data_IF_731483343855
#
_entry.id   IF_731483343855
#
_cell.length_a   1.000
_cell.length_b   1.000
_cell.length_c   1.000
_cell.angle_alpha   90.00
_cell.angle_beta   90.00
_cell.angle_gamma   90.00
#
_symmetry.space_group_name_H-M   'P 1'
#
loop_
_entity.id
_entity.type
_entity.pdbx_description
1 polymer ?
#
# COMPACT_ATOMS: atom_id res chain seq x y z
N UNK A 1 3.43 39.60 -16.11
CA UNK A 1 2.20 37.91 -16.78
C UNK A 1 0.81 38.46 -15.95
N UNK A 2 -0.03 38.23 -16.52
CA UNK A 2 -1.40 38.41 -16.08
C UNK A 2 -1.82 37.21 -15.14
N UNK A 3 -1.88 37.52 -13.73
CA UNK A 3 -2.80 36.39 -13.01
C UNK A 3 -2.98 35.56 -13.28
N UNK A 4 -4.34 35.26 -14.00
CA UNK A 4 -5.27 34.26 -14.70
C UNK A 4 -4.19 33.50 -15.34
N UNK A 5 -3.25 34.29 -16.10
CA UNK A 5 -1.84 33.33 -17.01
C UNK A 5 -1.12 32.51 -15.88
N UNK A 6 -0.57 33.02 -15.21
CA UNK A 6 0.50 32.44 -14.02
C UNK A 6 -0.65 31.46 -13.31
N UNK A 7 -1.85 31.01 -12.63
CA UNK A 7 -2.44 30.61 -12.46
C UNK A 7 -2.65 29.33 -13.07
N UNK A 8 -3.14 29.38 -14.48
CA UNK A 8 -3.19 28.34 -15.84
C UNK A 8 -1.83 27.85 -15.68
N UNK A 9 -0.70 28.45 -15.54
CA UNK A 9 0.50 27.56 -15.81
C UNK A 9 0.46 27.01 -14.68
N UNK A 10 0.60 26.87 -13.27
CA UNK A 10 0.80 26.35 -12.07
C UNK A 10 -0.12 24.88 -12.20
N UNK A 11 -1.55 25.45 -12.97
CA UNK A 11 -2.40 23.81 -12.83
C UNK A 11 -1.79 22.78 -13.55
N UNK A 12 -1.38 23.72 -15.09
CA UNK A 12 -0.53 23.04 -15.74
C UNK A 12 0.56 22.40 -15.59
N UNK A 13 1.35 22.61 -14.31
CA UNK A 13 2.65 21.90 -13.55
C UNK A 13 2.10 20.91 -13.25
N UNK A 14 1.10 21.06 -12.70
CA UNK A 14 0.49 20.58 -11.20
C UNK A 14 -0.41 19.01 -12.18
N UNK A 15 -0.83 19.09 -13.13
CA UNK A 15 -1.14 18.08 -13.55
C UNK A 15 -0.39 17.43 -15.14
N UNK A 16 0.97 17.90 -14.79
CA UNK A 16 2.22 17.15 -15.26
C UNK A 16 2.57 16.32 -14.50
N UNK A 17 2.68 16.91 -13.69
CA UNK A 17 3.34 16.52 -11.81
C UNK A 17 2.75 15.13 -11.21
N UNK A 18 1.24 14.92 -11.79
CA UNK A 18 0.73 13.92 -11.15
C UNK A 18 0.72 13.16 -12.17
N UNK A 19 0.31 13.38 -13.76
CA UNK A 19 0.80 12.41 -14.74
C UNK A 19 2.42 11.62 -14.24
N UNK A 20 3.39 12.50 -14.10
CA UNK A 20 4.47 11.85 -13.48
C UNK A 20 4.58 11.20 -12.50
N UNK A 21 4.12 11.41 -10.93
CA UNK A 21 4.35 10.45 -10.27
C UNK A 21 2.92 8.93 -10.36
N UNK A 22 1.99 9.17 -11.37
CA UNK A 22 1.35 8.49 -11.41
C UNK A 22 2.05 7.04 -12.41
N UNK A 23 2.75 7.78 -13.14
CA UNK A 23 4.27 6.78 -14.09
C UNK A 23 5.13 5.95 -13.48
N UNK A 24 6.05 6.85 -12.41
CA UNK A 24 6.71 6.48 -11.18
C UNK A 24 6.06 5.37 -10.19
N UNK A 25 5.07 5.47 -9.74
CA UNK A 25 4.17 4.36 -8.60
C UNK A 25 3.90 3.05 -9.77
N UNK A 26 3.13 3.35 -11.22
CA UNK A 26 3.48 1.74 -11.98
C UNK A 26 4.56 1.28 -12.36
N UNK A 27 5.86 2.48 -12.56
CA UNK A 27 7.08 1.59 -13.40
C UNK A 27 7.74 1.19 -12.10
N UNK A 28 7.93 1.86 -10.47
CA UNK A 28 9.02 1.61 -10.12
C UNK A 28 8.32 0.58 -8.97
N UNK A 29 8.98 -0.40 -8.64
CA UNK A 29 8.17 -1.39 -8.15
C UNK A 29 8.06 -1.13 -6.20
N UNK A 30 9.57 -0.34 -5.89
CA UNK A 30 10.23 -0.55 -4.78
C UNK A 30 9.48 0.69 -4.05
N UNK A 31 8.77 0.89 -2.99
CA UNK A 31 8.26 1.98 -2.49
C UNK A 31 9.00 3.50 -1.93
N UNK A 32 10.50 2.90 -1.22
CA UNK A 32 11.42 3.76 -0.91
C UNK A 32 12.16 4.71 -2.20
N UNK A 33 12.62 3.73 -3.32
CA UNK A 33 12.96 4.35 -4.78
C UNK A 33 12.12 5.18 -5.40
N UNK A 34 10.31 4.65 -5.27
CA UNK A 34 9.26 5.78 -5.49
C UNK A 34 9.47 7.09 -5.08
N UNK A 35 9.45 6.64 -3.80
CA UNK A 35 9.54 8.00 -2.88
C UNK A 35 10.23 8.89 -3.29
N UNK A 36 11.72 8.19 -3.58
CA UNK A 36 12.81 9.35 -3.95
C UNK A 36 12.73 9.86 -5.10
N UNK A 37 12.52 9.27 -6.59
CA UNK A 37 12.07 9.77 -7.89
C UNK A 37 10.51 10.70 -7.55
N UNK A 38 9.77 10.66 -6.70
CA UNK A 38 8.52 11.10 -6.81
C UNK A 38 8.93 12.82 -6.08
N UNK A 39 9.83 12.63 -5.08
CA UNK A 39 10.20 13.77 -4.26
C UNK A 39 11.42 14.99 -5.36
N UNK A 40 11.95 14.13 -5.70
CA UNK A 40 13.19 15.04 -6.51
C UNK A 40 12.13 15.66 -7.99
N UNK A 41 10.58 14.98 -8.63
CA UNK A 41 10.20 15.79 -9.48
C UNK A 41 8.94 16.70 -9.02
N UNK A 42 8.38 16.51 -7.63
CA UNK A 42 7.74 17.96 -6.62
C UNK A 42 8.41 18.69 -6.62
N UNK A 43 10.28 18.31 -6.17
CA UNK A 43 11.13 19.95 -5.68
C UNK A 43 11.12 20.39 -6.92
N UNK A 44 11.28 19.61 -7.94
CA UNK A 44 11.92 20.36 -9.86
C UNK A 44 10.52 21.85 -9.64
N UNK A 45 9.29 20.65 -9.45
CA UNK A 45 7.67 21.37 -10.23
C UNK A 45 7.84 22.97 -8.55
N UNK A 46 7.84 22.20 -7.68
CA UNK A 46 7.87 23.44 -6.69
C UNK A 46 8.88 24.68 -6.87
N UNK A 47 10.21 24.55 -7.09
CA UNK A 47 10.86 25.78 -7.39
C UNK A 47 11.06 26.03 -8.51
N UNK A 48 9.95 25.94 -9.73
CA UNK A 48 9.21 26.43 -10.97
C UNK A 48 8.45 27.32 -10.48
N UNK A 49 7.23 26.62 -10.24
CA UNK A 49 6.05 27.66 -9.15
C UNK A 49 6.40 28.69 -8.42
N UNK A 50 7.69 28.66 -7.16
CA UNK A 50 8.36 29.61 -6.29
C UNK A 50 8.69 30.39 -7.06
N UNK A 51 9.79 30.73 -8.60
CA UNK A 51 10.00 31.48 -9.14
C UNK A 51 9.22 32.21 -10.22
N UNK A 52 7.96 31.59 -10.37
CA UNK A 52 7.35 32.64 -11.20
C UNK A 52 6.16 33.47 -9.66
N UNK A 53 5.93 32.53 -8.95
CA UNK A 53 5.22 33.78 -8.04
C UNK A 53 6.26 34.60 -7.08
N UNK A 54 7.47 34.14 -6.80
CA UNK A 54 8.08 35.54 -6.00
C UNK A 54 8.47 36.75 -7.40
N UNK A 55 8.07 36.68 -8.30
CA UNK A 55 8.26 37.72 -9.55
C UNK A 55 7.02 38.45 -9.70
N UNK A 56 5.72 37.93 -8.75
CA UNK A 56 4.18 38.45 -9.02
C UNK A 56 3.66 39.04 -8.01
N UNK A 57 3.26 40.06 -8.32
CA UNK A 57 1.88 40.88 -7.69
C UNK A 57 0.33 40.16 -8.25
N UNK A 58 -0.12 40.02 -7.34
CA UNK A 58 -1.65 39.39 -7.77
C UNK A 58 -2.39 40.74 -7.90
N UNK A 59 -3.61 40.42 -8.63
CA UNK A 59 -3.94 41.91 -9.19
C UNK A 59 -4.83 42.07 -7.83
N UNK A 60 -5.69 40.89 -7.49
CA UNK A 60 -6.52 40.90 -5.83
C UNK A 60 -6.23 40.15 -4.98
N UNK A 61 -6.65 40.45 -3.64
CA UNK A 61 -6.61 39.50 -2.41
C UNK A 61 -7.00 37.86 -2.51
N UNK A 62 -7.77 37.94 -3.11
CA UNK A 62 -9.13 36.63 -4.01
C UNK A 62 -7.92 35.35 -4.26
N UNK A 63 -7.05 36.12 -5.35
CA UNK A 63 -6.30 35.61 -6.47
C UNK A 63 -5.03 34.96 -5.84
N UNK A 64 -4.72 35.85 -5.30
CA UNK A 64 -3.57 35.34 -3.57
C UNK A 64 -3.93 34.29 -2.86
N UNK A 65 -5.05 34.78 -2.43
CA UNK A 65 -5.80 33.74 -1.21
C UNK A 65 -5.74 31.88 -1.85
N UNK A 66 -6.90 32.12 -3.38
CA UNK A 66 -6.79 31.22 -3.66
C UNK A 66 -5.34 30.47 -4.05
N UNK A 67 -4.53 31.09 -4.43
CA UNK A 67 -3.22 30.46 -4.68
C UNK A 67 -2.44 29.64 -3.25
N UNK A 68 -2.18 30.84 -1.97
CA UNK A 68 -2.19 30.07 -1.18
C UNK A 68 -2.43 29.48 0.10
N UNK A 69 -4.04 29.16 -0.24
CA UNK A 69 -4.84 28.23 0.22
C UNK A 69 -5.56 26.67 -0.33
N UNK A 70 -5.17 27.26 -1.72
CA UNK A 70 -5.56 25.77 -2.32
C UNK A 70 -4.63 25.56 -3.36
N UNK A 71 -3.84 25.99 -3.81
CA UNK A 71 -3.18 25.69 -4.84
C UNK A 71 -1.83 25.44 -4.69
N UNK A 72 -0.94 26.37 -3.86
CA UNK A 72 0.47 26.06 -3.37
C UNK A 72 0.47 24.92 -2.08
N UNK A 73 -0.49 24.39 -1.45
CA UNK A 73 -0.76 23.70 -0.62
C UNK A 73 -1.21 21.67 -0.73
N UNK A 74 -1.60 22.20 -2.19
CA UNK A 74 -2.06 20.88 -2.89
C UNK A 74 -0.68 20.13 -3.40
N UNK A 75 0.31 21.21 -3.86
CA UNK A 75 1.84 20.50 -4.20
C UNK A 75 2.93 20.79 -3.76
N UNK A 76 3.01 21.50 -2.24
CA UNK A 76 3.52 21.09 -1.14
C UNK A 76 3.29 19.95 -0.17
N UNK A 77 1.65 19.39 -0.35
CA UNK A 77 0.92 18.24 0.33
C UNK A 77 1.68 16.85 0.12
N UNK A 78 1.90 17.02 -1.48
CA UNK A 78 2.46 15.65 -2.04
C UNK A 78 4.15 15.16 -1.77
N UNK A 79 4.78 16.51 -1.40
CA UNK A 79 6.68 16.24 -0.60
C UNK A 79 6.40 16.16 0.50
N UNK A 80 5.45 16.85 1.43
CA UNK A 80 5.11 16.17 2.76
C UNK A 80 4.40 14.67 2.96
N UNK A 81 3.54 14.10 2.03
CA UNK A 81 3.00 13.14 2.04
C UNK A 81 4.13 11.89 1.30
N UNK A 82 5.42 12.36 0.46
CA UNK A 82 6.21 10.97 0.05
C UNK A 82 7.39 11.21 1.26
N UNK A 83 7.65 12.28 1.84
CA UNK A 83 8.45 12.16 2.81
C UNK A 83 8.41 11.72 3.76
N UNK A 84 7.44 11.93 4.72
CA UNK A 84 7.00 10.85 5.34
C UNK A 84 6.46 9.20 5.15
N UNK A 85 6.14 9.15 4.12
CA UNK A 85 6.25 7.60 3.52
C UNK A 85 7.50 7.06 3.21
N UNK A 86 8.91 7.62 2.90
CA UNK A 86 9.91 7.42 2.58
C UNK A 86 10.63 7.44 4.56
N UNK A 87 10.30 8.03 5.11
CA UNK A 87 10.61 8.21 6.24
C UNK A 87 9.81 6.71 7.12
N UNK A 88 8.76 6.47 7.07
CA UNK A 88 8.05 5.69 7.72
C UNK A 88 8.24 3.64 6.81
N UNK A 89 8.32 3.84 5.87
CA UNK A 89 9.39 2.65 5.07
C UNK A 89 10.22 2.52 5.54
N UNK A 90 11.62 3.56 5.55
CA UNK A 90 12.83 2.87 5.61
C UNK A 90 13.37 3.05 7.62
N UNK A 91 11.85 3.39 8.39
CA UNK A 91 12.13 2.93 9.62
C UNK A 91 11.74 1.99 9.91
N UNK A 92 11.04 1.18 9.16
CA UNK A 92 10.10 -0.08 9.11
C UNK A 92 10.88 -1.31 9.93
N UNK A 93 10.46 -2.04 11.09
CA UNK A 93 11.33 -3.18 11.20
C UNK A 93 11.12 -4.22 10.12
N UNK A 94 12.26 -4.65 10.23
CA UNK A 94 12.32 -6.33 9.72
C UNK A 94 11.95 -6.88 11.06
N UNK A 95 10.43 -7.16 11.48
CA UNK A 95 10.07 -8.11 12.43
C UNK A 95 8.76 -8.79 11.90
N UNK A 96 7.90 -9.27 13.13
CA UNK A 96 6.91 -9.78 13.05
C UNK A 96 5.94 -8.74 12.49
N UNK A 97 4.05 -9.64 11.92
CA UNK A 97 3.13 -8.29 11.64
C UNK A 97 2.84 -7.71 12.33
N UNK A 98 2.75 -8.30 13.69
CA UNK A 98 2.56 -6.98 15.13
C UNK A 98 3.88 -5.81 15.21
N UNK A 99 4.70 -6.21 15.07
CA UNK A 99 5.39 -5.48 15.45
C UNK A 99 5.07 -4.29 14.25
N UNK A 100 5.11 -4.56 12.72
CA UNK A 100 5.12 -3.92 11.72
C UNK A 100 3.82 -2.94 11.55
N UNK A 101 2.55 -4.11 12.40
CA UNK A 101 1.24 -3.09 12.52
C UNK A 101 1.41 -1.87 13.32
N UNK A 102 2.60 -2.27 14.68
CA UNK A 102 2.04 -1.74 15.93
C UNK A 102 3.45 -0.06 15.49
N UNK A 103 4.04 -0.08 14.24
CA UNK A 103 4.95 0.81 13.83
C UNK A 103 4.11 1.52 13.38
N UNK A 104 3.29 1.24 12.07
CA UNK A 104 2.09 2.16 11.73
C UNK A 104 0.74 2.55 12.30
N UNK A 105 0.64 2.05 13.33
CA UNK A 105 -0.30 2.69 14.42
C UNK A 105 0.00 3.80 15.01
N UNK A 106 1.45 3.95 15.51
CA UNK A 106 2.22 4.68 16.07
C UNK A 106 2.49 6.21 15.50
N UNK A 107 2.44 5.93 14.17
CA UNK A 107 2.38 7.27 12.86
C UNK A 107 1.17 7.85 12.72
N UNK A 108 0.00 6.82 12.85
CA UNK A 108 -1.72 7.42 12.92
C UNK A 108 -1.86 7.78 14.50
N UNK A 109 -1.33 7.76 15.45
CA UNK A 109 -1.52 8.24 16.80
C UNK A 109 -0.43 9.38 16.53
N UNK A 110 0.82 9.80 16.22
CA UNK A 110 1.49 10.94 15.87
C UNK A 110 0.37 12.24 15.64
N UNK A 111 0.18 11.69 14.40
CA UNK A 111 -1.15 12.41 13.37
C UNK A 111 -2.51 12.94 14.50
N UNK A 112 -2.71 12.00 14.96
CA UNK A 112 -3.99 12.34 15.84
C UNK A 112 -3.66 13.44 17.28
N UNK A 113 -2.29 12.99 17.67
CA UNK A 113 -1.65 14.30 18.32
C UNK A 113 -1.67 15.47 17.89
N UNK A 114 -1.18 15.66 16.22
CA UNK A 114 -1.01 16.93 15.42
C UNK A 114 -2.47 17.33 15.41
N UNK A 115 -3.75 17.00 14.86
CA UNK A 115 -4.68 17.55 15.16
C UNK A 115 -5.18 17.71 16.11
N UNK A 116 -4.97 17.30 17.29
CA UNK A 116 -5.37 17.84 18.45
C UNK A 116 -4.86 19.34 19.20
N UNK A 117 -3.77 19.50 18.82
CA UNK A 117 -2.82 20.78 18.78
C UNK A 117 -3.55 22.04 18.02
N UNK A 118 -4.25 21.16 17.30
CA UNK A 118 -4.90 22.64 16.24
C UNK A 118 -6.03 22.65 15.70
N UNK A 119 -6.38 22.31 16.79
CA UNK A 119 -8.37 21.63 16.81
C UNK A 119 -8.79 22.81 15.91
N UNK A 120 -8.77 24.04 15.82
CA UNK A 120 -9.61 24.94 15.55
C UNK A 120 -9.24 25.52 14.19
N UNK A 121 -7.70 25.46 13.81
CA UNK A 121 -7.75 25.56 12.57
C UNK A 121 -7.75 24.60 11.50
N UNK A 122 -8.28 23.56 11.67
CA UNK A 122 -8.65 22.17 11.21
C UNK A 122 -10.18 22.35 11.02
N UNK A 123 -11.11 22.85 12.16
CA UNK A 123 -12.14 22.95 11.75
C UNK A 123 -12.40 24.02 10.81
N UNK A 124 -11.70 25.34 10.92
CA UNK A 124 -11.73 26.51 10.23
C UNK A 124 -11.34 25.98 8.63
N UNK A 125 -10.33 24.83 8.31
CA UNK A 125 -10.38 24.51 6.93
C UNK A 125 -11.27 23.64 6.65
N UNK A 126 -11.55 22.27 7.40
CA UNK A 126 -12.77 21.55 6.93
C UNK A 126 -13.84 22.03 6.56
N UNK A 127 -14.49 22.94 7.53
CA UNK A 127 -15.73 23.84 7.60
C UNK A 127 -15.89 24.49 5.99
N UNK A 128 -14.62 24.68 4.92
CA UNK A 128 -14.46 25.39 4.42
C UNK A 128 -14.60 26.77 4.56
N UNK A 129 -14.82 27.50 5.63
CA UNK A 129 -14.47 28.71 5.75
C UNK A 129 -13.77 29.79 5.41
N UNK A 130 -14.33 30.97 5.30
CA UNK A 130 -13.35 32.00 4.63
C UNK A 130 -13.44 33.11 5.62
N UNK A 131 -13.69 33.55 6.84
CA UNK A 131 -13.48 34.35 7.35
C UNK A 131 -12.34 35.17 7.44
N UNK A 132 -11.21 34.35 8.13
CA UNK A 132 -10.21 34.55 8.03
C UNK A 132 -9.09 34.27 7.35
N UNK A 133 -9.41 34.15 5.89
CA UNK A 133 -9.06 34.37 5.26
C UNK A 133 -7.89 35.44 4.39
N UNK A 134 -8.21 36.46 4.77
CA UNK A 134 -7.51 37.96 4.68
C UNK A 134 -6.30 37.25 6.00
N UNK A 135 -6.24 36.79 7.07
CA UNK A 135 -5.31 36.66 8.19
C UNK A 135 -4.41 35.47 7.38
N UNK A 136 -4.88 34.54 7.07
CA UNK A 136 -4.30 33.18 6.64
C UNK A 136 -3.36 33.21 5.49
N UNK A 137 -4.04 33.77 4.42
CA UNK A 137 -3.56 33.53 2.86
C UNK A 137 -3.06 34.64 2.50
N UNK A 138 -2.54 35.76 2.88
CA UNK A 138 -2.23 37.06 2.55
C UNK A 138 -1.21 37.13 3.22
N UNK A 139 0.18 37.48 2.00
CA UNK A 139 1.72 37.86 2.75
C UNK A 139 1.49 38.94 3.22
N UNK A 140 2.74 38.96 4.83
CA UNK A 140 2.89 39.97 5.38
C UNK A 140 1.75 40.52 5.84
N UNK A 141 0.39 39.88 5.58
CA UNK A 141 -0.70 40.31 7.05
C UNK A 141 -0.53 39.30 8.12
N UNK A 142 0.77 39.73 8.87
CA UNK A 142 0.65 38.65 10.30
C UNK A 142 -0.32 39.37 11.52
N UNK A 143 -0.91 38.83 11.88
CA UNK A 143 -1.83 38.89 13.06
C UNK A 143 -0.58 38.15 14.58
N UNK A 144 -0.38 39.35 15.07
CA UNK A 144 0.30 39.23 16.08
C UNK A 144 -0.60 38.51 17.45
N UNK A 145 -1.66 39.00 17.33
CA UNK A 145 -2.45 38.48 18.41
C UNK A 145 -2.99 36.88 18.27
N UNK A 146 -3.05 36.36 17.01
CA UNK A 146 -3.62 34.50 16.84
C UNK A 146 -2.34 33.81 17.20
N UNK A 147 -2.38 32.85 17.15
CA UNK A 147 -1.19 31.72 17.75
C UNK A 147 -0.37 32.29 16.58
N UNK A 148 0.93 32.44 16.62
CA UNK A 148 1.81 32.60 15.98
C UNK A 148 2.72 31.17 15.51
N UNK A 149 3.09 31.30 14.07
CA UNK A 149 4.01 29.74 14.10
C UNK A 149 5.53 30.69 14.40
N UNK A 150 5.89 29.98 15.38
CA UNK A 150 7.58 30.27 16.06
C UNK A 150 8.86 30.40 14.82
N UNK A 151 8.50 29.84 14.10
CA UNK A 151 9.40 29.66 13.15
C UNK A 151 9.51 30.27 11.63
N UNK A 152 8.24 31.42 11.35
CA UNK A 152 7.60 32.11 9.88
C UNK A 152 8.90 33.00 9.70
N UNK A 153 9.94 33.32 10.33
CA UNK A 153 11.03 34.02 9.84
C UNK A 153 12.41 33.55 9.15
N UNK A 154 12.30 31.98 9.29
CA UNK A 154 12.74 30.81 8.86
C UNK A 154 12.48 30.72 7.18
N UNK A 155 11.34 31.09 7.08
CA UNK A 155 10.49 30.70 5.93
C UNK A 155 10.82 31.92 4.47
N UNK A 156 10.43 31.91 3.18
CA UNK A 156 10.77 32.68 2.23
C UNK A 156 9.46 33.61 1.62
N UNK A 157 9.47 34.39 3.08
CA UNK A 157 8.60 35.52 2.64
C UNK A 157 7.14 36.15 2.06
N UNK A 158 8.33 36.28 0.47
CA UNK A 158 7.18 36.06 -0.76
C UNK A 158 7.22 34.90 -1.50
N UNK A 159 6.68 33.82 -1.20
CA UNK A 159 6.18 32.58 -0.48
C UNK A 159 5.80 31.83 0.28
N UNK A 160 5.37 32.57 1.21
CA UNK A 160 4.98 32.03 2.50
C UNK A 160 4.13 32.41 3.00
N UNK A 161 2.79 31.88 3.56
CA UNK A 161 2.24 33.28 4.58
C UNK A 161 1.81 32.22 5.98
N UNK A 162 0.74 32.74 6.88
CA UNK A 162 0.77 32.34 8.40
C UNK A 162 0.51 30.81 7.90
N UNK A 163 -0.20 30.52 7.54
CA UNK A 163 -1.07 29.29 7.40
C UNK A 163 -1.41 28.19 6.12
N UNK A 164 -0.77 28.76 5.31
CA UNK A 164 -0.55 27.93 3.94
C UNK A 164 0.24 26.51 4.19
N UNK A 165 1.11 26.27 4.95
CA UNK A 165 2.24 25.12 5.39
C UNK A 165 1.09 24.00 6.03
N UNK A 166 0.10 24.75 7.24
CA UNK A 166 -0.84 24.01 7.73
C UNK A 166 -1.65 23.49 6.54
N UNK A 167 -2.45 24.09 5.79
CA UNK A 167 -3.35 23.27 4.72
C UNK A 167 -2.53 22.33 4.15
N UNK A 168 -1.32 22.42 3.82
CA UNK A 168 -0.39 21.57 3.03
C UNK A 168 -0.54 20.08 4.13
N UNK A 169 0.20 20.16 5.83
CA UNK A 169 0.38 19.25 6.21
C UNK A 169 -1.25 18.73 6.89
N UNK A 170 -2.31 19.39 6.66
CA UNK A 170 -3.76 18.86 6.44
C UNK A 170 -4.00 18.06 5.54
N UNK A 171 -4.10 18.18 4.02
CA UNK A 171 -3.36 17.52 2.89
C UNK A 171 -2.88 16.42 2.94
N UNK A 172 -1.86 16.69 3.28
CA UNK A 172 -0.70 15.20 3.22
C UNK A 172 -0.94 14.17 4.43
N UNK A 173 -1.45 14.85 5.70
CA UNK A 173 -1.66 13.96 6.69
C UNK A 173 -3.04 12.97 6.33
N UNK A 174 -4.28 13.40 5.60
CA UNK A 174 -5.23 12.76 4.64
C UNK A 174 -4.50 11.57 3.59
N UNK A 175 -3.97 11.61 3.44
CA UNK A 175 -3.17 10.88 1.74
C UNK A 175 -2.28 10.19 2.82
N UNK A 176 -1.64 10.61 3.73
CA UNK A 176 -1.18 9.52 4.68
C UNK A 176 -1.68 8.54 5.39
N UNK A 177 -2.89 8.93 5.88
CA UNK A 177 -3.62 7.99 6.39
C UNK A 177 -4.26 7.16 6.19
N UNK A 178 -4.77 7.81 4.77
CA UNK A 178 -5.56 6.36 3.98
C UNK A 178 -4.26 5.56 3.16
N UNK A 179 -2.84 6.15 3.63
CA UNK A 179 -2.01 4.89 2.84
C UNK A 179 -1.66 3.71 4.17
N UNK A 180 -1.41 4.36 5.53
CA UNK A 180 -1.17 3.80 6.52
C UNK A 180 -2.63 2.44 6.84
N UNK A 181 -3.69 2.70 6.23
CA UNK A 181 -4.67 2.03 6.50
C UNK A 181 -4.59 1.01 5.60
N UNK A 182 -4.65 1.47 4.33
CA UNK A 182 -4.18 0.34 3.57
C UNK A 182 -3.16 -0.58 3.96
N UNK A 183 -1.82 -0.12 3.97
CA UNK A 183 -0.85 -1.09 4.55
C UNK A 183 -1.19 -1.69 5.97
N UNK A 184 -2.27 -1.47 6.53
CA UNK A 184 -2.48 -2.30 8.32
C UNK A 184 -3.29 -3.57 7.56
N UNK A 185 -4.34 -2.69 6.57
CA UNK A 185 -5.20 -3.92 5.92
C UNK A 185 -4.93 -5.22 5.42
N UNK A 186 -3.98 -4.62 4.37
CA UNK A 186 -3.21 -5.28 3.70
C UNK A 186 -1.76 -6.77 4.46
N UNK A 187 -1.23 -6.15 5.46
CA UNK A 187 -0.80 -6.64 6.91
C UNK A 187 -2.05 -7.72 7.24
N UNK A 188 -3.33 -7.37 7.11
CA UNK A 188 -4.23 -8.48 7.66
C UNK A 188 -4.73 -9.30 6.83
N UNK A 189 -4.85 -9.43 5.65
CA UNK A 189 -4.94 -10.14 4.32
C UNK A 189 -4.03 -10.79 3.88
N UNK A 190 -2.32 -10.93 4.51
CA UNK A 190 -1.35 -11.94 4.55
C UNK A 190 -1.62 -13.25 5.34
N UNK A 191 -2.50 -13.02 5.65
CA UNK A 191 -3.57 -14.15 6.75
C UNK A 191 -4.26 -14.59 6.04
N UNK A 192 -5.37 -13.83 5.28
CA UNK A 192 -6.33 -14.32 4.24
C UNK A 192 -5.46 -14.78 2.97
N UNK A 193 -4.20 -14.65 2.42
CA UNK A 193 -3.60 -15.16 2.03
C UNK A 193 -3.06 -17.05 1.48
N UNK A 194 -3.45 -17.65 3.02
CA UNK A 194 -3.86 -19.00 2.86
C UNK A 194 -4.88 -19.59 2.03
N UNK A 195 -4.00 -19.06 0.85
CA UNK A 195 -4.67 -20.25 -0.28
C UNK A 195 -6.55 -20.25 0.36
N UNK A 196 -7.60 -19.51 -0.76
CA UNK A 196 -8.24 -19.68 -1.53
C UNK A 196 -8.10 -19.76 -3.44
N UNK A 197 -7.43 -20.83 -3.27
CA UNK A 197 -7.32 -21.30 -4.83
C UNK A 197 -8.56 -22.37 -4.88
N UNK A 198 -9.70 -21.83 -5.30
CA UNK A 198 -11.04 -22.72 -5.70
C UNK A 198 -10.41 -23.18 -7.09
N UNK A 199 -9.58 -24.74 -6.58
CA UNK A 199 -9.32 -25.61 -7.79
C UNK A 199 -10.75 -25.56 -8.90
N UNK A 200 -10.30 -25.57 -9.85
CA UNK A 200 -11.61 -26.06 -10.59
C UNK A 200 -11.05 -27.77 -10.68
N UNK A 201 -10.17 -28.10 -10.04
CA UNK A 201 -9.31 -29.89 -10.25
C UNK A 201 -10.74 -30.50 -9.08
N UNK A 202 -11.19 -32.04 -9.84
CA UNK A 202 -11.80 -32.84 -9.52
C UNK A 202 -11.47 -34.23 -9.64
N UNK A 203 -11.25 -34.80 -8.17
CA UNK A 203 -11.20 -36.01 -8.68
C UNK A 203 -11.74 -37.05 -8.76
N UNK A 204 -11.66 -37.79 -9.97
CA UNK A 204 -12.27 -38.54 -10.66
C UNK A 204 -11.97 -39.99 -10.28
N UNK A 205 -11.38 -40.80 -9.54
CA UNK A 205 -11.06 -42.24 -9.27
C UNK A 205 -11.27 -42.55 -8.15
N UNK A 206 -11.18 -43.39 -7.52
CA UNK A 206 -12.09 -43.87 -6.39
C UNK A 206 -10.81 -43.28 -5.29
N UNK A 207 -11.60 -42.98 -3.86
CA UNK A 207 -10.75 -42.19 -2.54
C UNK A 207 -9.84 -42.94 -2.41
N UNK A 208 -10.04 -44.63 -2.36
CA UNK A 208 -8.39 -45.27 -1.67
C UNK A 208 -7.66 -45.19 -2.39
N UNK A 209 -7.98 -44.74 -4.14
CA UNK A 209 -6.56 -44.38 -4.58
C UNK A 209 -5.93 -43.59 -4.05
N UNK A 210 -6.61 -42.69 -4.34
CA UNK A 210 -5.98 -41.04 -3.32
C UNK A 210 -5.27 -41.18 -2.65
N UNK A 211 -6.04 -41.92 -1.58
CA UNK A 211 -5.17 -42.30 -0.32
C UNK A 211 -3.73 -43.01 -0.70
N UNK A 212 -3.80 -43.85 -1.20
CA UNK A 212 -2.95 -44.81 -1.42
C UNK A 212 -1.52 -43.75 -2.18
N UNK A 213 -1.90 -43.01 -2.66
CA UNK A 213 -1.11 -41.99 -3.46
C UNK A 213 -0.17 -40.90 -2.48
N UNK A 214 -1.14 -40.32 -1.88
CA UNK A 214 -1.14 -40.01 -0.95
C UNK A 214 0.06 -39.94 0.67
N UNK A 215 -0.54 -41.34 1.13
CA UNK A 215 0.50 -42.28 1.48
C UNK A 215 1.79 -42.13 1.25
N UNK A 216 1.55 -42.81 -0.02
CA UNK A 216 2.94 -43.53 -0.82
C UNK A 216 4.15 -41.74 -0.27
N UNK A 217 3.58 -40.53 -1.24
CA UNK A 217 4.31 -39.55 -1.28
C UNK A 217 4.72 -38.70 0.30
N UNK A 218 3.57 -39.07 1.24
CA UNK A 218 4.02 -38.58 2.54
C UNK A 218 5.35 -39.80 2.52
N UNK A 219 5.61 -41.06 2.60
CA UNK A 219 6.50 -41.47 3.37
C UNK A 219 8.29 -41.62 2.68
N UNK A 220 7.52 -41.16 1.72
CA UNK A 220 9.23 -41.00 0.58
C UNK A 220 9.33 -39.32 0.67
N UNK A 221 8.51 -38.41 1.85
CA UNK A 221 9.35 -37.40 2.10
C UNK A 221 9.13 -36.02 1.09
N UNK A 222 8.29 -36.59 -0.20
CA UNK A 222 8.25 -35.45 -1.29
C UNK A 222 8.01 -33.94 -1.45
N UNK A 223 7.23 -33.60 0.23
CA UNK A 223 6.34 -32.74 0.58
C UNK A 223 7.12 -31.72 1.60
N UNK A 224 7.76 -30.40 1.53
CA UNK A 224 8.26 -29.87 2.55
C UNK A 224 9.64 -30.37 3.27
N UNK A 225 10.44 -30.76 2.40
CA UNK A 225 11.74 -31.34 2.47
C UNK A 225 11.90 -32.73 4.09
N UNK A 226 9.95 -33.30 3.59
CA UNK A 226 9.74 -34.22 4.84
C UNK A 226 9.20 -33.67 6.18
N UNK A 227 9.03 -32.27 6.41
CA UNK A 227 8.68 -31.71 7.44
C UNK A 227 7.08 -31.07 7.35
N UNK A 228 6.35 -32.19 7.42
CA UNK A 228 4.61 -31.74 7.06
C UNK A 228 3.93 -32.90 8.08
N UNK A 229 2.81 -32.74 8.64
CA UNK A 229 1.91 -33.92 9.10
C UNK A 229 0.88 -34.57 7.71
N UNK A 230 1.00 -35.79 7.94
CA UNK A 230 -0.04 -36.50 7.16
C UNK A 230 -1.44 -35.97 7.09
N UNK A 231 -2.08 -35.54 8.51
CA UNK A 231 -3.08 -34.81 8.38
C UNK A 231 -3.36 -33.27 7.83
N UNK A 232 -2.18 -32.53 7.87
CA UNK A 232 -2.07 -31.47 6.71
C UNK A 232 -1.82 -31.94 5.40
N UNK A 233 -1.19 -32.76 4.80
CA UNK A 233 -1.23 -33.15 3.21
C UNK A 233 -3.04 -33.74 3.30
N UNK A 234 -3.75 -34.30 3.95
CA UNK A 234 -5.41 -34.84 3.40
C UNK A 234 -5.99 -33.49 3.60
N UNK A 235 -6.41 -32.27 4.22
CA UNK A 235 -6.70 -31.34 4.36
C UNK A 235 -6.45 -30.66 3.35
N UNK A 236 -5.05 -30.72 2.62
CA UNK A 236 -4.93 -29.88 1.50
C UNK A 236 -5.11 -30.38 0.07
N UNK A 237 -5.14 -31.79 0.09
CA UNK A 237 -5.67 -32.21 -0.83
C UNK A 237 -7.43 -32.39 -0.92
N UNK A 238 -7.69 -32.81 -0.22
CA UNK A 238 -9.34 -32.75 0.08
C UNK A 238 -9.69 -30.98 -0.61
N UNK A 239 -9.04 -30.14 -0.27
CA UNK A 239 -9.64 -28.53 -0.92
C UNK A 239 -9.18 -28.41 -2.20
N UNK A 240 -8.07 -29.07 -3.16
CA UNK A 240 -7.28 -28.91 -3.99
C UNK A 240 -7.95 -29.86 -4.95
N UNK A 241 -8.50 -31.31 -4.55
CA UNK A 241 -9.03 -31.95 -5.67
C UNK A 241 -10.98 -31.93 -5.26
N UNK A 242 -11.14 -31.15 -4.48
CA UNK A 242 -12.78 -30.84 -4.20
C UNK A 242 -13.11 -32.17 -4.07
N UNK A 243 -12.39 -32.73 -3.17
CA UNK A 243 -13.08 -34.48 -2.77
C UNK A 243 -12.67 -34.74 -0.96
N UNK A 244 -14.05 -35.42 -0.66
CA UNK A 244 -13.76 -35.37 1.13
C UNK A 244 -13.02 -37.19 1.12
N UNK A 245 -11.84 -36.63 2.31
CA UNK A 245 -11.11 -37.91 2.27
C UNK A 245 -11.14 -38.22 4.10
N UNK A 246 -12.78 -38.02 4.31
CA UNK A 246 -12.87 -38.77 5.29
C UNK A 246 -13.31 -39.67 5.89
N UNK A 247 -12.25 -40.47 7.09
CA UNK A 247 -11.90 -42.06 7.09
C UNK A 247 -10.83 -42.39 6.89
N UNK A 248 -9.60 -41.34 6.07
CA UNK A 248 -8.18 -42.04 5.42
C UNK A 248 -7.45 -42.33 6.32
N UNK A 249 -7.75 -42.94 7.77
CA UNK A 249 -6.74 -43.86 8.64
C UNK A 249 -7.61 -45.24 8.80
N UNK A 250 -8.96 -45.26 8.43
CA UNK A 250 -9.17 -47.00 8.35
C UNK A 250 -8.77 -47.51 6.73
N UNK A 251 -9.43 -46.70 5.70
CA UNK A 251 -8.92 -47.10 4.69
C UNK A 251 -7.61 -47.37 4.41
N UNK A 252 -5.98 -46.85 4.92
CA UNK A 252 -5.06 -46.87 5.26
C UNK A 252 -5.15 -48.73 6.02
N UNK A 253 -5.36 -48.57 6.54
CA UNK A 253 -5.91 -49.75 7.35
C UNK A 253 -5.96 -51.27 5.89
N UNK A 254 -7.52 -50.82 5.66
CA UNK A 254 -7.48 -51.35 4.25
C UNK A 254 -6.69 -51.74 3.37
N UNK A 255 -5.80 -50.96 3.15
CA UNK A 255 -5.00 -51.09 2.05
C UNK A 255 -3.83 -51.68 2.50
N UNK A 256 -3.09 -51.74 3.50
CA UNK A 256 -2.48 -52.53 4.89
C UNK A 256 -2.82 -54.11 4.60
N UNK A 257 -4.02 -54.53 4.83
CA UNK A 257 -4.34 -55.51 4.85
C UNK A 257 -4.66 -56.71 3.56
N UNK A 258 -4.18 -55.86 2.12
CA UNK A 258 -4.53 -56.47 1.40
C UNK A 258 -3.97 -57.76 0.93
N UNK A 259 -3.62 -58.96 0.75
CA UNK A 259 -2.90 -60.32 0.35
C UNK A 259 -2.21 -60.16 -0.68
N UNK A 260 -2.71 -59.65 -1.93
CA UNK A 260 -2.25 -59.39 -3.39
C UNK A 260 -2.28 -58.07 -3.55
N UNK A 261 -1.13 -57.27 -4.55
CA UNK A 261 -1.45 -56.05 -5.07
C UNK A 261 -1.60 -55.33 -3.99
N UNK A 262 -0.68 -55.28 -3.09
CA UNK A 262 -1.30 -54.22 -1.92
C UNK A 262 -1.03 -52.48 -1.93
N UNK A 263 -0.23 -52.18 -3.19
CA UNK A 263 0.13 -50.85 -3.45
C UNK A 263 -0.68 -50.82 -4.99
N UNK A 264 -1.58 -51.44 -5.71
CA UNK A 264 -2.31 -51.57 -7.27
C UNK A 264 -2.29 -50.23 -7.46
N UNK A 265 -2.68 -49.01 -6.72
CA UNK A 265 -2.94 -47.56 -7.71
C UNK A 265 -1.69 -47.18 -8.19
N UNK A 266 -0.58 -47.07 -7.48
CA UNK A 266 1.01 -47.24 -7.59
C UNK A 266 1.13 -47.87 -8.66
N UNK A 267 0.74 -49.00 -8.60
CA UNK A 267 1.62 -49.79 -10.04
C UNK A 267 0.92 -49.33 -11.43
N UNK A 268 -0.47 -49.05 -11.34
CA UNK A 268 -1.36 -48.70 -12.34
C UNK A 268 -0.73 -47.28 -13.10
N UNK A 269 -0.18 -46.34 -11.82
CA UNK A 269 0.30 -45.19 -12.31
C UNK A 269 1.66 -45.48 -13.01
N UNK A 270 2.40 -45.89 -12.33
CA UNK A 270 3.72 -46.73 -13.33
C UNK A 270 3.64 -47.48 -14.65
N UNK A 271 2.53 -48.07 -14.79
CA UNK A 271 2.61 -48.78 -16.00
C UNK A 271 2.21 -47.97 -17.69
N UNK A 272 1.05 -46.78 -16.73
CA UNK A 272 0.57 -45.42 -17.68
C UNK A 272 1.52 -44.84 -18.03
N UNK A 273 2.18 -44.64 -17.18
CA UNK A 273 3.57 -43.56 -17.47
C UNK A 273 4.48 -44.51 -18.53
N UNK A 274 4.50 -45.92 -18.09
CA UNK A 274 5.90 -46.24 -18.81
C UNK A 274 5.12 -46.26 -20.26
N UNK A 275 3.84 -47.06 -20.22
CA UNK A 275 3.02 -47.28 -21.54
C UNK A 275 3.71 -45.73 -22.36
N UNK A 276 2.96 -44.97 -21.83
CA UNK A 276 3.08 -43.41 -22.76
C UNK A 276 4.31 -42.89 -23.46
N UNK A 277 5.48 -43.73 -22.36
CA UNK A 277 7.19 -43.35 -23.12
C UNK A 277 7.42 -44.48 -23.96
N UNK A 278 7.06 -45.27 -24.01
CA UNK A 278 7.26 -46.23 -25.32
C UNK A 278 6.41 -46.35 -26.23
N UNK A 279 4.97 -45.37 -26.43
CA UNK A 279 4.27 -45.04 -27.16
C UNK A 279 5.34 -43.43 -28.12
N UNK A 280 5.59 -42.80 -26.98
CA UNK A 280 6.52 -41.53 -27.38
C UNK A 280 7.71 -41.79 -28.46
N UNK A 281 8.51 -42.70 -27.84
CA UNK A 281 9.81 -43.48 -28.19
C UNK A 281 9.95 -44.23 -29.28
N UNK A 282 8.90 -44.90 -29.84
CA UNK A 282 8.46 -45.50 -31.09
C UNK A 282 7.83 -44.57 -32.26
#
# INVERSE_FOLDING_TARGET
>A
METKLLLKKIEKLSNELDSVISKIEMEVPDAILQCEHALMEIDEKIRQVKAMVTEHQFEDMAQEIYFFKEMKPSLIAKFIYYSKILDLESTKPTANQKTIKKHYETALNDMKYFYSQNLEFYYYYRRKATYLDHKYFVRHEYDLKAKFQTNLHNFDENFTTANDDWVARIIANDLLEKYILSKIENLGAEKEKSTDFTSKLEWSSPKVNLIELIYALHQAKCFNNGNIELNEIIRHSEKFLNIDLSSFYKTLGEIKGRKINRTKFLHFLNNSLDAYFMEKDA
#
